data_IF_678922094638
#
_entry.id   IF_678922094638
#
_cell.length_a   1.000
_cell.length_b   1.000
_cell.length_c   1.000
_cell.angle_alpha   90.00
_cell.angle_beta   90.00
_cell.angle_gamma   90.00
#
_symmetry.space_group_name_H-M   'P 1'
#
loop_
_entity.id
_entity.type
_entity.pdbx_description
1 polymer ?
#
# COMPACT_ATOMS: atom_id res chain seq x y z
N UNK A 1 14.54 59.61 54.20
CA UNK A 1 14.20 59.45 52.57
C UNK A 1 14.99 58.03 52.57
N UNK A 2 14.02 56.79 52.41
CA UNK A 2 14.16 55.60 53.00
C UNK A 2 13.50 54.69 51.98
N UNK A 3 13.69 54.98 50.55
CA UNK A 3 12.49 54.45 49.42
C UNK A 3 13.46 53.80 48.15
N UNK A 4 14.70 53.55 48.38
CA UNK A 4 15.71 52.73 47.55
C UNK A 4 15.97 51.59 47.98
N UNK A 5 15.61 50.66 48.70
CA UNK A 5 15.87 49.23 48.66
C UNK A 5 14.79 48.38 48.40
N UNK A 6 13.47 48.69 47.28
CA UNK A 6 12.64 47.83 47.31
C UNK A 6 12.65 47.82 45.98
N UNK A 7 13.27 48.02 44.73
CA UNK A 7 14.10 47.73 43.77
C UNK A 7 15.45 46.92 43.64
N UNK A 8 16.11 46.80 44.67
CA UNK A 8 17.08 45.71 44.24
C UNK A 8 16.76 44.81 44.74
N UNK A 9 16.19 44.38 44.74
CA UNK A 9 15.49 42.36 44.19
C UNK A 9 15.93 42.03 42.85
N UNK A 10 17.01 42.00 42.64
CA UNK A 10 17.07 41.38 41.25
C UNK A 10 17.37 39.95 41.72
N UNK A 11 16.22 39.77 41.92
CA UNK A 11 16.01 38.15 42.63
C UNK A 11 16.66 37.08 41.55
N UNK A 12 17.76 36.64 41.71
CA UNK A 12 18.51 35.97 41.08
C UNK A 12 18.15 34.86 41.08
N UNK A 13 17.24 34.26 39.64
CA UNK A 13 16.80 33.25 39.61
C UNK A 13 18.14 31.79 39.54
N UNK A 14 17.85 31.37 40.54
CA UNK A 14 18.79 30.45 41.36
C UNK A 14 19.43 29.78 40.11
N UNK A 15 20.98 29.77 40.17
CA UNK A 15 21.97 29.36 38.48
C UNK A 15 21.64 27.78 39.02
N UNK A 16 20.69 27.28 39.70
CA UNK A 16 20.00 25.83 39.73
C UNK A 16 18.70 25.56 39.12
N UNK A 17 18.00 26.44 38.86
CA UNK A 17 16.52 26.53 38.49
C UNK A 17 16.68 26.86 36.94
N UNK A 18 17.96 27.87 36.36
CA UNK A 18 18.31 27.93 35.07
C UNK A 18 18.70 26.49 34.36
N UNK A 19 19.44 25.98 35.00
CA UNK A 19 20.27 24.94 34.93
C UNK A 19 19.04 23.60 34.58
N UNK A 20 17.84 23.65 35.56
CA UNK A 20 16.94 22.45 35.51
C UNK A 20 16.19 22.79 34.20
N UNK A 21 15.66 24.38 33.70
CA UNK A 21 14.82 24.41 33.01
C UNK A 21 15.49 24.20 31.51
N UNK A 22 17.04 24.41 31.26
CA UNK A 22 17.59 24.81 30.40
C UNK A 22 17.94 23.03 29.90
N UNK A 23 17.93 22.09 30.77
CA UNK A 23 18.21 20.75 30.65
C UNK A 23 16.64 20.41 29.77
N UNK A 24 15.90 20.66 31.06
CA UNK A 24 14.35 19.93 31.03
C UNK A 24 13.76 20.51 29.41
N UNK A 25 14.01 21.66 28.68
CA UNK A 25 13.66 22.23 27.47
C UNK A 25 14.73 21.18 26.41
N UNK A 26 15.76 20.97 26.65
CA UNK A 26 16.53 19.68 25.76
C UNK A 26 16.24 18.97 25.21
N UNK A 27 15.32 17.94 27.00
CA UNK A 27 15.37 16.79 26.70
C UNK A 27 13.72 16.65 25.90
N UNK A 28 13.11 17.60 25.98
CA UNK A 28 11.65 17.51 25.48
C UNK A 28 11.88 17.76 23.58
N UNK A 29 13.03 18.88 23.21
CA UNK A 29 13.48 18.82 22.19
C UNK A 29 13.82 17.79 21.87
N UNK A 30 14.81 17.31 22.37
CA UNK A 30 15.41 16.64 21.83
C UNK A 30 14.48 15.19 21.58
N UNK A 31 13.60 14.74 22.35
CA UNK A 31 12.69 13.65 22.66
C UNK A 31 11.84 13.81 21.33
N UNK A 32 11.11 15.06 21.05
CA UNK A 32 10.36 15.38 20.18
C UNK A 32 10.46 15.40 18.67
N UNK A 33 12.04 16.03 18.45
CA UNK A 33 13.34 15.57 17.03
C UNK A 33 13.73 14.46 17.11
N UNK A 34 13.64 13.62 18.10
CA UNK A 34 14.11 12.08 17.80
C UNK A 34 12.85 11.24 17.37
N UNK A 35 11.62 11.74 17.73
CA UNK A 35 10.36 10.81 17.42
C UNK A 35 9.53 11.21 15.43
N UNK A 36 10.41 12.69 15.53
CA UNK A 36 10.61 13.23 13.97
C UNK A 36 11.06 12.25 12.82
N UNK A 37 12.50 12.75 13.69
CA UNK A 37 13.81 11.87 12.84
C UNK A 37 13.30 10.10 12.37
N UNK A 38 12.81 9.38 13.61
CA UNK A 38 12.57 8.05 13.51
C UNK A 38 11.34 7.76 12.92
N UNK A 39 10.57 8.49 12.98
CA UNK A 39 9.12 8.46 11.71
C UNK A 39 9.22 9.20 10.66
N UNK A 40 10.41 10.14 9.95
CA UNK A 40 10.63 9.99 9.01
C UNK A 40 11.50 9.12 8.31
N UNK A 41 11.94 7.64 8.96
CA UNK A 41 12.55 6.39 8.58
C UNK A 41 11.29 5.52 7.45
N UNK A 42 9.88 6.06 8.18
CA UNK A 42 9.32 5.23 7.56
C UNK A 42 8.81 6.04 5.96
N UNK A 43 9.59 5.78 5.09
CA UNK A 43 9.71 6.17 4.09
C UNK A 43 8.34 5.15 3.63
N UNK A 44 7.36 5.78 3.95
CA UNK A 44 5.83 5.09 3.20
C UNK A 44 6.59 4.70 1.29
N UNK A 45 6.49 3.73 0.46
CA UNK A 45 6.79 3.34 -0.11
C UNK A 45 6.26 3.69 -1.14
N UNK A 46 6.16 4.60 -1.85
CA UNK A 46 5.12 5.11 -3.10
C UNK A 46 5.00 3.81 -4.01
N UNK A 47 3.49 3.75 -4.47
CA UNK A 47 3.06 3.14 -5.06
C UNK A 47 3.34 3.10 -6.95
N UNK A 48 3.65 2.71 -7.69
CA UNK A 48 3.73 2.94 -9.04
C UNK A 48 2.56 3.42 -9.57
N UNK A 49 2.73 4.40 -10.70
CA UNK A 49 1.51 4.72 -11.98
C UNK A 49 1.59 3.61 -12.63
N UNK A 50 0.69 3.21 -12.95
CA UNK A 50 0.44 2.05 -13.89
C UNK A 50 -0.74 1.95 -14.83
N UNK A 51 -1.40 1.62 -15.74
CA UNK A 51 -2.83 2.10 -16.02
C UNK A 51 -3.14 0.54 -16.97
N UNK A 52 -4.53 -0.37 -16.35
CA UNK A 52 -4.64 -1.64 -17.00
C UNK A 52 -5.86 -1.67 -17.62
N UNK A 53 -6.29 -2.12 -19.08
CA UNK A 53 -6.92 -2.46 -19.24
C UNK A 53 -7.88 -3.71 -19.22
N UNK A 54 -9.32 -3.75 -19.07
CA UNK A 54 -9.43 -5.05 -18.66
C UNK A 54 -11.01 -4.79 -19.52
N UNK A 55 -10.64 -6.17 -19.91
CA UNK A 55 -11.63 -6.89 -20.98
C UNK A 55 -12.05 -8.39 -20.74
N UNK A 56 -13.70 -7.83 -20.37
CA UNK A 56 -14.38 -9.15 -19.57
C UNK A 56 -15.32 -9.84 -20.60
N UNK A 57 -15.23 -11.13 -20.65
CA UNK A 57 -15.76 -12.22 -21.73
C UNK A 57 -17.30 -12.94 -20.28
N UNK A 58 -18.16 -12.83 -21.01
CA UNK A 58 -19.14 -13.87 -20.14
C UNK A 58 -19.75 -14.85 -20.97
N UNK A 59 -18.69 -15.81 -21.15
CA UNK A 59 -18.98 -17.12 -22.26
C UNK A 59 -19.37 -18.18 -20.75
N UNK A 60 -19.35 -19.63 -21.63
CA UNK A 60 -19.26 -20.92 -20.43
C UNK A 60 -18.71 -20.80 -19.40
N UNK A 61 -17.13 -20.05 -19.21
CA UNK A 61 -16.31 -20.04 -18.31
C UNK A 61 -15.98 -18.71 -18.07
N UNK A 62 -17.15 -17.81 -17.60
CA UNK A 62 -16.69 -16.28 -17.32
C UNK A 62 -15.28 -16.07 -16.91
N UNK A 63 -14.91 -15.17 -18.10
CA UNK A 63 -13.37 -14.36 -17.93
C UNK A 63 -13.37 -13.17 -17.67
N UNK A 64 -12.16 -12.61 -16.83
CA UNK A 64 -11.20 -11.27 -17.21
C UNK A 64 -9.83 -11.01 -17.63
N UNK A 65 -10.05 -10.71 -19.10
CA UNK A 65 -8.76 -10.32 -19.09
C UNK A 65 -7.99 -8.73 -18.71
N UNK A 66 -7.02 -9.08 -17.68
CA UNK A 66 -6.05 -7.83 -17.47
C UNK A 66 -5.42 -7.34 -17.97
N UNK A 67 -4.82 -6.30 -18.58
CA UNK A 67 -3.57 -6.48 -19.34
C UNK A 67 -3.54 -4.61 -19.00
N UNK A 68 -1.72 -4.79 -18.80
CA UNK A 68 -0.81 -3.60 -18.24
C UNK A 68 -1.11 -2.83 -20.12
N UNK A 69 -1.28 -1.79 -19.77
CA UNK A 69 -1.59 -0.95 -20.91
C UNK A 69 -0.29 -0.16 -20.71
N UNK A 70 -0.29 0.80 -19.74
CA UNK A 70 0.94 1.75 -19.57
C UNK A 70 1.57 2.42 -18.54
N UNK A 71 2.87 2.53 -17.86
CA UNK A 71 3.24 2.82 -16.65
C UNK A 71 4.93 1.84 -16.38
N UNK A 72 5.68 2.34 -15.71
CA UNK A 72 6.40 1.36 -15.24
C UNK A 72 6.51 0.29 -15.31
N UNK A 73 7.81 -0.59 -14.82
CA UNK A 73 7.58 -1.93 -15.15
C UNK A 73 7.21 -1.71 -13.45
N UNK A 74 6.18 -3.33 -13.12
CA UNK A 74 6.31 -3.50 -11.91
C UNK A 74 6.25 -5.35 -11.55
N UNK A 75 7.26 -5.14 -10.46
CA UNK A 75 7.38 -6.86 -9.74
C UNK A 75 6.31 -7.18 -9.94
N UNK A 76 6.30 -8.24 -10.54
CA UNK A 76 4.68 -9.17 -10.59
C UNK A 76 4.09 -10.02 -9.19
N UNK A 77 5.21 -10.05 -8.11
CA UNK A 77 4.95 -10.61 -6.62
C UNK A 77 4.71 -9.63 -6.16
N UNK A 78 4.55 -8.22 -6.88
CA UNK A 78 3.77 -6.94 -5.79
C UNK A 78 2.78 -6.50 -6.03
N UNK A 79 2.34 -7.34 -6.99
CA UNK A 79 0.67 -6.71 -7.80
C UNK A 79 0.22 -7.94 -7.60
N UNK A 80 -0.96 -8.16 -6.96
CA UNK A 80 -2.15 -8.42 -6.33
C UNK A 80 -3.28 -8.67 -6.96
N UNK A 81 -4.13 -9.01 -7.30
CA UNK A 81 -5.40 -9.34 -7.99
C UNK A 81 -6.48 -9.88 -7.40
N UNK A 82 -7.48 -9.24 -6.08
CA UNK A 82 -8.27 -9.70 -5.07
C UNK A 82 -9.48 -9.19 -6.01
N UNK A 83 -10.41 -10.24 -5.44
CA UNK A 83 -11.30 -9.96 -5.69
C UNK A 83 -13.00 -10.49 -4.86
N UNK A 84 -14.17 -10.81 -4.56
CA UNK A 84 -15.43 -11.40 -3.48
C UNK A 84 -15.22 -12.48 -4.35
N UNK A 85 -14.83 -13.07 -4.73
CA UNK A 85 -14.82 -14.72 -5.15
C UNK A 85 -12.97 -15.35 -5.56
N UNK A 86 -13.27 -16.82 -5.57
CA UNK A 86 -11.78 -17.36 -5.58
C UNK A 86 -11.83 -17.26 -7.01
N UNK A 87 -10.43 -17.14 -7.77
CA UNK A 87 -9.94 -17.22 -8.66
C UNK A 87 -9.23 -17.59 -9.47
N UNK A 88 -8.43 -18.01 -10.50
CA UNK A 88 -7.59 -18.75 -10.73
C UNK A 88 -6.70 -18.09 -12.23
N UNK A 89 -5.75 -18.49 -13.06
CA UNK A 89 -5.17 -17.74 -13.61
C UNK A 89 -5.30 -19.42 -15.15
N UNK A 90 -5.71 -19.01 -16.54
CA UNK A 90 -5.25 -19.95 -17.62
C UNK A 90 -4.34 -20.27 -17.72
N UNK A 91 -2.99 -19.85 -16.83
CA UNK A 91 -1.48 -20.81 -16.85
C UNK A 91 -2.28 -22.14 -16.00
N UNK A 92 -3.00 -21.97 -15.37
CA UNK A 92 -2.48 -23.19 -14.16
C UNK A 92 -3.87 -24.47 -14.39
N UNK A 93 -3.17 -25.33 -14.38
CA UNK A 93 -3.83 -26.53 -14.43
C UNK A 93 -5.41 -26.94 -14.25
N UNK A 94 -5.71 -26.31 -13.40
CA UNK A 94 -6.90 -26.05 -12.58
C UNK A 94 -7.40 -25.22 -11.26
N UNK A 95 -8.19 -25.09 -11.17
CA UNK A 95 -8.49 -24.25 -10.09
C UNK A 95 -8.25 -24.30 -8.42
N UNK A 96 -6.71 -25.36 -8.70
CA UNK A 96 -6.56 -25.60 -7.49
C UNK A 96 -5.79 -24.82 -6.09
N UNK A 97 -5.61 -24.00 -6.54
CA UNK A 97 -4.44 -22.77 -5.90
C UNK A 97 -5.80 -22.05 -5.83
N UNK A 98 -7.13 -21.99 -6.02
CA UNK A 98 -7.83 -20.33 -6.12
C UNK A 98 -8.17 -19.70 -5.15
N UNK A 99 -7.93 -18.53 -5.11
CA UNK A 99 -8.19 -17.78 -3.72
C UNK A 99 -8.75 -16.71 -4.45
N UNK A 100 -9.06 -16.03 -3.15
CA UNK A 100 -9.84 -14.48 -3.86
C UNK A 100 -8.77 -13.44 -4.00
N UNK A 101 -7.78 -13.23 -3.49
CA UNK A 101 -6.72 -13.10 -3.74
C UNK A 101 -5.44 -13.54 -4.21
N UNK A 102 -4.35 -13.28 -5.46
CA UNK A 102 -3.75 -14.35 -5.97
C UNK A 102 -2.55 -13.08 -7.08
N UNK A 103 -1.40 -13.63 -6.79
CA UNK A 103 -0.16 -12.83 -7.29
C UNK A 103 -0.60 -12.23 -8.79
N UNK A 104 0.13 -11.89 -9.51
CA UNK A 104 -0.19 -12.05 -11.01
C UNK A 104 1.05 -12.74 -11.28
N UNK A 105 1.88 -13.33 -10.69
CA UNK A 105 3.06 -13.78 -11.34
C UNK A 105 2.24 -15.75 -10.93
N UNK A 106 1.42 -15.73 -9.59
CA UNK A 106 0.70 -17.14 -9.55
C UNK A 106 0.04 -17.44 -10.78
N UNK A 107 -0.72 -16.46 -11.08
CA UNK A 107 -2.01 -16.06 -12.07
C UNK A 107 -1.51 -16.57 -13.63
N UNK A 108 -0.18 -16.16 -13.49
CA UNK A 108 0.53 -16.51 -15.13
C UNK A 108 1.61 -17.86 -14.93
N UNK A 109 1.28 -18.44 -13.94
CA UNK A 109 1.95 -19.92 -14.17
C UNK A 109 3.55 -19.63 -13.29
N UNK A 110 3.77 -18.87 -12.70
CA UNK A 110 4.73 -18.45 -11.61
C UNK A 110 6.38 -18.08 -13.00
N UNK A 111 5.95 -17.91 -14.28
CA UNK A 111 6.68 -17.28 -15.58
C UNK A 111 7.29 -16.25 -15.43
N UNK A 112 6.09 -14.57 -15.22
CA UNK A 112 6.64 -13.74 -14.76
C UNK A 112 7.04 -12.98 -13.71
N UNK A 113 8.39 -12.31 -14.24
CA UNK A 113 8.79 -11.69 -12.91
C UNK A 113 8.27 -9.99 -13.22
N UNK A 114 8.48 -9.04 -14.08
CA UNK A 114 7.71 -8.00 -14.13
C UNK A 114 6.65 -7.83 -15.26
N UNK A 115 5.72 -6.76 -14.75
CA UNK A 115 4.18 -6.51 -15.08
C UNK A 115 4.50 -5.28 -15.97
N UNK A 116 4.60 -5.55 -17.69
CA UNK A 116 5.56 -4.15 -18.29
C UNK A 116 4.05 -3.97 -19.38
N UNK A 117 4.15 -3.18 -19.94
CA UNK A 117 3.76 -2.83 -20.96
C UNK A 117 3.00 -4.19 -22.27
N UNK A 118 2.03 -4.23 -22.21
CA UNK A 118 1.01 -5.71 -23.28
C UNK A 118 1.54 -7.13 -22.44
N UNK A 119 1.72 -7.35 -20.90
CA UNK A 119 1.83 -8.07 -20.02
C UNK A 119 0.14 -8.28 -19.78
N UNK A 120 -0.46 -9.32 -20.42
CA UNK A 120 -1.95 -9.82 -19.90
C UNK A 120 -1.67 -10.97 -19.14
N UNK A 121 -2.98 -10.96 -17.84
CA UNK A 121 -3.39 -12.20 -17.25
C UNK A 121 -4.56 -12.12 -17.69
N UNK A 122 -5.24 -13.84 -17.79
CA UNK A 122 -6.61 -14.07 -17.96
C UNK A 122 -6.91 -14.97 -16.50
N UNK A 123 -7.72 -14.32 -15.74
CA UNK A 123 -8.64 -14.83 -14.65
C UNK A 123 -9.92 -15.59 -14.77
N UNK A 124 -10.31 -16.20 -14.17
CA UNK A 124 -11.71 -17.19 -13.73
C UNK A 124 -11.82 -17.46 -12.83
N UNK A 125 -13.23 -17.10 -12.36
CA UNK A 125 -13.89 -17.66 -11.18
C UNK A 125 -13.84 -19.25 -10.44
N UNK A 126 -13.65 -19.77 -9.76
CA UNK A 126 -13.12 -21.33 -9.18
C UNK A 126 -14.82 -22.08 -9.51
N UNK A 127 -15.91 -21.24 -8.82
CA UNK A 127 -16.96 -21.82 -8.65
C UNK A 127 -18.18 -21.89 -9.57
N UNK A 128 -18.58 -23.46 -9.96
CA UNK A 128 -19.27 -23.45 -11.28
C UNK A 128 -20.60 -22.55 -11.12
N UNK A 129 -21.33 -21.61 -10.00
CA UNK A 129 -22.13 -20.75 -10.02
C UNK A 129 -21.74 -19.30 -9.86
N UNK A 130 -20.17 -19.02 -9.69
CA UNK A 130 -19.70 -17.84 -9.56
C UNK A 130 -19.05 -17.13 -10.80
N UNK A 131 -19.59 -15.95 -10.28
CA UNK A 131 -19.14 -14.86 -11.45
C UNK A 131 -18.49 -14.11 -11.52
N UNK A 132 -17.52 -13.32 -12.31
CA UNK A 132 -16.92 -11.98 -12.46
C UNK A 132 -17.91 -10.45 -12.41
N UNK A 133 -19.60 -11.06 -12.59
CA UNK A 133 -20.15 -9.93 -13.66
C UNK A 133 -20.76 -9.16 -12.79
N UNK A 134 -21.28 -9.42 -11.27
CA UNK A 134 -21.37 -8.91 -9.73
C UNK A 134 -20.34 -8.70 -8.75
N UNK A 135 -19.42 -8.96 -9.61
CA UNK A 135 -17.66 -9.13 -8.41
C UNK A 135 -17.65 -7.33 -8.86
N UNK A 136 -16.14 -7.31 -7.91
CA UNK A 136 -15.36 -5.73 -8.09
C UNK A 136 -13.74 -6.18 -7.99
N UNK A 137 -12.84 -6.61 -9.27
CA UNK A 137 -11.58 -6.59 -8.96
C UNK A 137 -10.70 -5.79 -9.07
N UNK A 138 -9.79 -5.85 -8.09
CA UNK A 138 -8.99 -4.84 -7.82
C UNK A 138 -8.01 -4.89 -7.98
N UNK A 139 -6.91 -4.25 -8.83
CA UNK A 139 -5.26 -4.58 -8.46
C UNK A 139 -4.70 -3.84 -7.39
N UNK A 140 -4.02 -4.73 -6.73
CA UNK A 140 -3.17 -3.98 -5.33
C UNK A 140 -2.28 -4.22 -5.66
N UNK A 141 -1.63 -3.00 -5.39
CA UNK A 141 0.13 -3.24 -5.30
C UNK A 141 0.62 -3.04 -3.74
N UNK A 142 1.14 -3.79 -3.41
CA UNK A 142 2.01 -3.94 -2.17
C UNK A 142 3.71 -3.97 -1.66
N UNK A 143 4.14 -3.23 -1.69
CA UNK A 143 5.72 -3.34 -1.19
C UNK A 143 6.19 -4.61 -0.68
N UNK A 144 7.60 -4.57 -1.22
CA UNK A 144 8.38 -5.50 -0.95
C UNK A 144 8.38 -5.75 0.82
N UNK A 145 8.32 -4.63 1.76
CA UNK A 145 8.32 -4.56 3.21
C UNK A 145 6.45 -5.70 3.41
N UNK A 146 5.90 -5.45 2.81
CA UNK A 146 4.55 -5.53 3.23
C UNK A 146 3.79 -4.45 4.03
N UNK A 147 5.06 -3.34 4.03
CA UNK A 147 4.42 -1.99 5.26
C UNK A 147 3.82 -1.21 4.48
N UNK A 148 3.56 -1.06 2.87
CA UNK A 148 2.51 -0.25 2.34
C UNK A 148 1.78 -0.98 1.04
N UNK A 149 1.00 -0.64 0.98
CA UNK A 149 -0.16 -1.38 0.19
C UNK A 149 -1.24 0.22 -0.60
N UNK A 150 -1.81 -0.07 -2.03
CA UNK A 150 -2.47 0.54 -2.64
C UNK A 150 -3.06 0.33 -3.63
N UNK A 151 -4.24 0.62 -4.20
CA UNK A 151 -5.44 0.01 -5.22
C UNK A 151 -4.76 0.81 -6.47
N UNK A 152 -4.54 0.03 -7.31
CA UNK A 152 -3.98 0.88 -8.38
C UNK A 152 -5.08 1.44 -9.85
N UNK A 153 -5.98 -0.20 -9.78
CA UNK A 153 -7.19 0.01 -10.46
C UNK A 153 -8.14 -0.81 -10.38
N UNK A 154 -8.98 -0.41 -10.31
CA UNK A 154 -11.01 -1.50 -10.41
C UNK A 154 -11.31 -1.60 -11.44
N UNK A 155 -12.09 -2.17 -11.80
CA UNK A 155 -12.80 -3.39 -12.72
C UNK A 155 -14.12 -3.59 -11.38
N UNK A 156 -15.12 -2.90 -11.96
CA UNK A 156 -16.61 -3.28 -11.69
C UNK A 156 -17.22 -4.09 -12.70
N UNK A 157 -17.56 -5.11 -12.34
CA UNK A 157 -18.97 -5.86 -13.07
C UNK A 157 -19.76 -5.40 -13.30
N UNK A 158 -20.94 -5.75 -14.82
CA UNK A 158 -21.59 -5.07 -15.07
C UNK A 158 -22.86 -5.53 -14.14
N UNK A 159 -22.63 -5.92 -13.34
CA UNK A 159 -24.18 -6.39 -12.97
C UNK A 159 -23.67 -5.52 -11.32
N UNK A 160 -22.27 -5.33 -10.63
CA UNK A 160 -21.74 -5.24 -9.69
C UNK A 160 -22.32 -3.70 -8.88
#
# INVERSE_FOLDING_TARGET
>A
MKLKQLFADDDAVSPVIGVILMVAITVILAAVIGTFVLGLGEQTATAPQASFSFDYNQSSADYLNITHESGGAIDSDQLNITTGVSIYGTAEADATNASESRTWTGLNGDTQTDVTAGTTVTILPSGASETLSDQTVRIVWTDEAGSSSATLQRWSGPDA
#
